data_IF_662046028679
#
_entry.id   IF_662046028679
#
_cell.length_a   1.000
_cell.length_b   1.000
_cell.length_c   1.000
_cell.angle_alpha   90.00
_cell.angle_beta   90.00
_cell.angle_gamma   90.00
#
_symmetry.space_group_name_H-M   'P 1'
#
loop_
_entity.id
_entity.type
_entity.pdbx_description
1 polymer ?
#
# COMPACT_ATOMS: atom_id res chain seq x y z
N UNK A 1 26.77 52.63 -0.57
CA UNK A 1 25.63 52.42 0.78
C UNK A 1 25.45 51.44 1.52
N UNK A 2 26.10 50.89 2.40
CA UNK A 2 25.68 50.15 3.45
C UNK A 2 25.18 50.57 4.54
N UNK A 3 24.17 49.79 4.61
CA UNK A 3 22.91 49.92 5.82
C UNK A 3 23.10 48.49 6.79
N UNK A 4 23.63 48.32 7.27
CA UNK A 4 23.78 47.14 8.23
C UNK A 4 22.37 47.63 9.71
N UNK A 5 20.92 46.51 10.13
CA UNK A 5 20.43 47.04 11.01
C UNK A 5 20.21 45.82 12.05
N UNK A 6 21.47 45.62 12.79
CA UNK A 6 21.24 45.09 14.11
C UNK A 6 20.04 45.68 14.95
N UNK A 7 19.52 44.21 15.64
CA UNK A 7 19.22 44.51 16.88
C UNK A 7 18.27 43.41 17.26
N UNK A 8 19.03 42.27 18.16
CA UNK A 8 18.39 41.37 18.94
C UNK A 8 18.09 41.86 20.08
N UNK A 9 17.26 41.33 20.91
CA UNK A 9 17.35 41.27 22.37
C UNK A 9 16.85 39.89 23.27
N UNK A 10 17.56 38.81 23.38
CA UNK A 10 17.80 38.58 24.62
C UNK A 10 16.77 38.49 25.84
N UNK A 11 16.33 36.94 26.30
CA UNK A 11 16.39 36.73 27.22
C UNK A 11 14.74 36.98 27.83
N UNK A 12 14.01 36.35 27.61
CA UNK A 12 13.24 36.26 29.52
C UNK A 12 12.96 34.62 29.99
N UNK A 13 13.72 34.58 31.02
CA UNK A 13 13.95 33.05 31.47
C UNK A 13 12.48 33.56 32.64
N UNK A 14 11.46 32.85 32.19
CA UNK A 14 10.69 33.07 33.31
C UNK A 14 10.84 30.99 33.79
N UNK A 15 11.43 31.10 34.96
CA UNK A 15 11.19 30.18 35.76
C UNK A 15 10.04 30.70 37.04
N UNK A 16 9.51 29.38 37.95
CA UNK A 16 9.01 29.59 39.00
C UNK A 16 7.37 28.97 39.06
N UNK A 17 6.51 27.96 39.63
CA UNK A 17 7.50 27.35 40.51
C UNK A 17 6.37 26.41 41.04
N UNK A 18 6.90 25.18 41.46
CA UNK A 18 6.53 23.47 42.70
C UNK A 18 5.16 24.56 42.98
N UNK A 19 4.31 22.97 43.06
CA UNK A 19 3.21 22.93 44.04
C UNK A 19 3.22 21.38 44.45
N UNK A 20 4.67 20.90 45.16
CA UNK A 20 3.77 19.53 46.13
C UNK A 20 3.06 19.99 46.72
N UNK A 21 1.61 19.85 46.93
CA UNK A 21 1.06 19.59 47.87
C UNK A 21 0.68 18.51 48.17
N UNK A 22 1.31 17.60 49.46
CA UNK A 22 1.02 16.42 50.13
C UNK A 22 0.37 16.57 51.57
N UNK A 23 -0.76 16.86 51.33
CA UNK A 23 -1.50 16.31 53.05
C UNK A 23 -2.84 15.12 52.65
N UNK A 24 -2.24 13.90 53.53
CA UNK A 24 -3.62 13.12 53.62
C UNK A 24 -4.69 13.57 54.85
N UNK A 25 -5.72 13.50 53.53
CA UNK A 25 -6.76 12.78 54.37
C UNK A 25 -7.13 11.84 53.70
N UNK A 26 -7.31 10.61 53.66
CA UNK A 26 -8.47 9.57 53.42
C UNK A 26 -9.72 9.57 54.09
N UNK A 27 -10.60 9.87 53.40
CA UNK A 27 -12.07 9.64 53.47
C UNK A 27 -11.71 7.73 53.19
N UNK A 28 -11.79 6.90 53.90
CA UNK A 28 -12.13 5.61 53.92
C UNK A 28 -13.81 5.50 53.29
N UNK A 29 -14.22 5.63 51.74
CA UNK A 29 -15.11 5.80 51.15
C UNK A 29 -15.02 5.06 49.74
N UNK A 30 -13.90 4.51 49.53
CA UNK A 30 -13.44 3.47 48.01
C UNK A 30 -14.44 2.94 47.87
N UNK A 31 -15.71 2.61 47.52
CA UNK A 31 -16.49 1.59 47.02
C UNK A 31 -17.34 2.14 45.88
N UNK A 32 -17.55 3.23 45.55
CA UNK A 32 -19.41 3.77 45.05
C UNK A 32 -18.42 4.37 43.58
N UNK A 33 -17.46 4.96 43.82
CA UNK A 33 -17.22 6.15 42.53
C UNK A 33 -16.78 5.82 41.16
N UNK A 34 -16.35 4.24 41.16
CA UNK A 34 -15.57 3.66 40.68
C UNK A 34 -16.32 2.99 39.33
N UNK A 35 -18.30 2.96 39.68
CA UNK A 35 -19.15 2.42 39.13
C UNK A 35 -19.32 3.27 37.95
N UNK A 36 -19.96 4.53 38.75
CA UNK A 36 -20.46 5.83 37.96
C UNK A 36 -19.43 6.21 36.93
N UNK A 37 -17.83 6.34 36.58
CA UNK A 37 -17.27 6.97 36.21
C UNK A 37 -17.37 6.01 35.20
N UNK A 38 -17.04 4.39 35.18
CA UNK A 38 -16.68 3.57 34.08
C UNK A 38 -18.27 3.24 33.40
N UNK A 39 -19.55 3.69 34.11
CA UNK A 39 -20.60 3.37 33.71
C UNK A 39 -21.11 4.96 32.87
N UNK A 40 -20.55 6.27 32.87
CA UNK A 40 -20.15 7.75 32.46
C UNK A 40 -19.22 7.20 31.03
N UNK A 41 -18.20 6.66 31.58
CA UNK A 41 -17.13 6.32 29.88
C UNK A 41 -17.64 5.40 28.80
N UNK A 42 -18.29 4.03 29.12
CA UNK A 42 -19.51 3.67 28.44
C UNK A 42 -20.36 4.30 28.17
N UNK A 43 -21.28 5.14 28.76
CA UNK A 43 -22.04 5.59 28.29
C UNK A 43 -21.81 6.94 26.97
N UNK A 44 -20.72 7.77 27.70
CA UNK A 44 -19.91 8.23 26.71
C UNK A 44 -19.06 7.64 25.35
N UNK A 45 -18.62 6.56 25.25
CA UNK A 45 -18.46 5.47 24.36
C UNK A 45 -19.35 4.83 23.38
N UNK A 46 -20.27 4.74 24.22
CA UNK A 46 -22.11 4.42 23.59
C UNK A 46 -22.55 5.48 22.45
N UNK A 47 -22.29 6.80 23.30
CA UNK A 47 -22.84 7.62 22.66
C UNK A 47 -21.83 8.42 21.55
N UNK A 48 -20.80 8.38 21.53
CA UNK A 48 -19.95 8.36 20.41
C UNK A 48 -20.31 8.32 19.05
N UNK A 49 -20.78 9.10 18.51
CA UNK A 49 -21.50 8.44 16.83
C UNK A 49 -20.24 8.01 16.27
N UNK A 50 -20.34 6.57 15.68
CA UNK A 50 -19.19 5.79 14.84
C UNK A 50 -18.95 6.62 14.00
N UNK A 51 -17.39 7.32 14.06
CA UNK A 51 -16.85 7.96 12.83
C UNK A 51 -16.37 7.07 11.89
N UNK A 52 -17.40 6.36 11.30
CA UNK A 52 -16.97 5.89 9.99
C UNK A 52 -15.88 6.58 9.05
N UNK A 53 -14.38 6.29 9.79
CA UNK A 53 -13.42 6.84 9.49
C UNK A 53 -13.05 6.53 8.29
N UNK A 54 -13.47 7.08 6.87
CA UNK A 54 -13.07 6.56 5.59
C UNK A 54 -11.62 6.50 5.30
N UNK A 55 -11.28 5.15 5.65
CA UNK A 55 -10.38 4.53 5.36
C UNK A 55 -9.70 5.04 3.98
N UNK A 56 -7.96 5.62 3.19
CA UNK A 56 -8.31 5.29 2.42
C UNK A 56 -8.41 4.08 1.80
N UNK A 57 -9.08 4.31 0.29
CA UNK A 57 -9.75 3.35 -0.16
C UNK A 57 -9.03 2.32 -0.49
N UNK A 58 -8.98 1.05 -0.22
CA UNK A 58 -8.02 -0.31 -0.96
C UNK A 58 -8.29 -0.47 -2.28
N UNK A 59 -7.00 -0.30 -3.60
CA UNK A 59 -6.85 -0.09 -4.70
C UNK A 59 -7.75 -1.64 -5.42
N UNK A 60 -8.68 -1.57 -5.86
CA UNK A 60 -9.03 -2.90 -6.67
C UNK A 60 -8.05 -3.35 -7.52
N UNK A 61 -8.04 -5.18 -7.83
CA UNK A 61 -7.24 -5.73 -8.30
C UNK A 61 -7.92 -6.53 -9.10
N UNK A 62 -7.84 -6.47 -10.65
CA UNK A 62 -7.93 -7.43 -11.70
C UNK A 62 -6.53 -8.16 -11.90
N UNK A 63 -6.92 -9.79 -11.26
CA UNK A 63 -5.57 -10.70 -11.34
C UNK A 63 -5.93 -11.63 -12.17
N UNK A 64 -4.54 -12.18 -13.05
CA UNK A 64 -4.88 -13.45 -13.16
C UNK A 64 -4.31 -14.86 -12.16
N UNK A 65 -4.36 -15.88 -12.64
CA UNK A 65 -3.84 -16.76 -11.90
C UNK A 65 -2.58 -17.15 -12.23
N UNK A 66 -1.94 -17.22 -10.48
CA UNK A 66 -0.12 -17.80 -10.49
C UNK A 66 0.35 -18.60 -11.25
N UNK A 67 1.05 -18.00 -12.17
CA UNK A 67 2.19 -19.26 -13.30
C UNK A 67 3.12 -19.47 -12.52
N UNK A 68 3.77 -20.42 -12.84
CA UNK A 68 4.89 -20.85 -12.43
C UNK A 68 6.03 -21.75 -13.42
N UNK A 69 7.09 -21.24 -13.34
CA UNK A 69 8.08 -22.26 -14.54
C UNK A 69 8.68 -22.82 -13.76
N UNK A 70 9.00 -24.39 -14.21
CA UNK A 70 9.91 -25.38 -13.86
C UNK A 70 11.38 -25.19 -12.55
N UNK A 71 11.97 -23.77 -13.11
CA UNK A 71 12.83 -23.39 -12.82
C UNK A 71 12.66 -22.51 -11.48
N UNK A 72 11.73 -22.66 -11.04
CA UNK A 72 11.31 -22.00 -9.32
C UNK A 72 10.98 -20.79 -9.35
N UNK A 73 10.53 -19.79 -10.67
CA UNK A 73 10.12 -18.15 -10.39
C UNK A 73 8.74 -18.79 -10.63
N UNK A 74 7.79 -18.44 -9.63
CA UNK A 74 6.21 -17.48 -9.85
C UNK A 74 5.80 -16.32 -9.86
N UNK A 75 5.00 -15.86 -10.61
CA UNK A 75 4.50 -14.93 -10.77
C UNK A 75 3.16 -14.42 -11.02
N UNK A 76 2.05 -13.61 -10.47
CA UNK A 76 0.94 -13.79 -10.82
C UNK A 76 0.86 -11.87 -10.67
N UNK A 77 -0.01 -11.47 -12.09
CA UNK A 77 -0.09 -10.31 -13.10
C UNK A 77 -1.47 -9.94 -12.58
N UNK A 78 -1.64 -8.18 -12.06
CA UNK A 78 -2.95 -7.73 -11.89
C UNK A 78 -3.01 -6.26 -12.44
N UNK A 79 -3.80 -5.99 -12.98
CA UNK A 79 -4.29 -4.61 -13.32
C UNK A 79 -4.75 -3.99 -12.07
N UNK A 80 -4.22 -2.89 -11.68
CA UNK A 80 -4.70 -2.52 -10.16
C UNK A 80 -5.67 -0.91 -10.67
N UNK A 81 -6.11 -0.44 -9.59
CA UNK A 81 -7.09 0.78 -9.89
C UNK A 81 -7.13 1.75 -8.48
N UNK A 82 -6.93 2.45 -8.50
CA UNK A 82 -7.25 3.73 -7.55
C UNK A 82 -7.47 5.22 -7.73
N UNK A 83 -9.05 5.42 -7.32
CA UNK A 83 -9.41 6.91 -8.16
C UNK A 83 -9.17 6.58 -9.65
N UNK A 84 -8.38 7.87 -10.16
CA UNK A 84 -7.98 7.78 -11.83
C UNK A 84 -6.95 7.06 -12.15
N UNK A 85 -6.28 6.79 -11.26
CA UNK A 85 -4.86 6.11 -11.59
C UNK A 85 -5.41 4.44 -12.21
N UNK A 86 -4.06 4.23 -12.75
CA UNK A 86 -4.64 2.31 -13.58
C UNK A 86 -2.90 2.27 -13.23
N UNK A 87 -2.32 0.74 -12.68
CA UNK A 87 -1.16 0.33 -13.08
C UNK A 87 -0.90 -1.27 -13.46
N UNK A 88 -0.04 -2.00 -13.62
CA UNK A 88 -0.03 -3.12 -13.32
C UNK A 88 1.09 -3.14 -12.96
N UNK A 89 0.63 -4.40 -11.63
CA UNK A 89 1.76 -5.46 -10.72
C UNK A 89 1.45 -6.34 -10.97
N UNK A 90 2.80 -6.88 -11.14
CA UNK A 90 3.43 -8.41 -10.50
C UNK A 90 4.16 -8.97 -9.20
N UNK A 91 3.20 -9.54 -8.80
CA UNK A 91 3.60 -10.14 -7.56
C UNK A 91 4.58 -11.46 -7.74
N UNK A 92 5.85 -11.75 -7.26
CA UNK A 92 6.44 -12.98 -7.82
C UNK A 92 7.81 -13.29 -6.53
N UNK A 93 7.71 -14.57 -7.12
CA UNK A 93 8.82 -15.44 -5.88
C UNK A 93 10.12 -15.68 -6.62
N UNK A 94 11.16 -15.65 -6.68
CA UNK A 94 11.91 -15.98 -7.62
C UNK A 94 12.83 -17.37 -6.48
N UNK A 95 13.12 -18.43 -6.56
CA UNK A 95 14.11 -19.62 -5.62
C UNK A 95 15.12 -20.29 -6.58
N UNK A 96 15.36 -19.56 -7.96
CA UNK A 96 16.54 -19.59 -8.91
C UNK A 96 17.90 -19.39 -8.58
N UNK A 97 18.36 -18.55 -6.71
CA UNK A 97 19.41 -17.78 -6.59
C UNK A 97 20.24 -17.13 -7.88
N UNK A 98 19.29 -17.22 -8.81
CA UNK A 98 20.00 -15.68 -9.96
C UNK A 98 19.27 -14.81 -10.08
N UNK A 99 19.54 -13.61 -9.90
CA UNK A 99 18.62 -12.17 -10.76
C UNK A 99 18.25 -12.57 -12.19
N UNK A 100 16.68 -12.70 -12.46
CA UNK A 100 16.08 -13.14 -13.55
C UNK A 100 15.65 -11.26 -14.25
N UNK A 101 16.00 -11.17 -15.61
CA UNK A 101 15.22 -10.02 -15.97
C UNK A 101 13.84 -10.48 -16.13
N UNK A 102 13.09 -9.48 -16.17
CA UNK A 102 11.29 -9.40 -16.60
C UNK A 102 10.91 -8.08 -17.05
N UNK A 103 9.74 -8.17 -17.50
CA UNK A 103 8.95 -7.03 -18.38
C UNK A 103 7.96 -7.25 -17.82
N UNK A 104 7.49 -5.89 -17.27
CA UNK A 104 5.98 -5.84 -16.92
C UNK A 104 5.23 -4.37 -17.66
N UNK A 105 4.38 -4.97 -18.76
CA UNK A 105 3.76 -4.26 -19.64
C UNK A 105 2.13 -4.05 -19.00
N UNK A 106 1.61 -2.84 -18.95
CA UNK A 106 -0.04 -2.85 -19.01
C UNK A 106 -0.13 -2.16 -20.44
N UNK A 107 -1.21 -2.59 -20.94
CA UNK A 107 -1.85 -2.56 -22.15
C UNK A 107 -3.09 -1.48 -21.79
N UNK A 108 -3.63 -0.58 -22.47
CA UNK A 108 -5.00 0.32 -21.72
C UNK A 108 -5.49 0.07 -23.55
N UNK A 109 -6.54 1.13 -23.59
CA UNK A 109 -7.31 1.40 -24.43
C UNK A 109 -6.64 2.12 -25.80
N UNK A 110 -6.80 2.41 -26.71
CA UNK A 110 -6.69 2.68 -28.13
C UNK A 110 -4.79 2.23 -28.44
N UNK A 111 -4.32 1.61 -27.86
CA UNK A 111 -3.18 0.86 -27.96
C UNK A 111 -2.14 1.13 -27.16
N UNK A 112 -2.24 1.86 -26.09
CA UNK A 112 -1.42 2.63 -25.03
C UNK A 112 -1.16 1.66 -24.10
N UNK A 113 0.61 1.76 -24.08
CA UNK A 113 1.20 0.89 -23.58
C UNK A 113 2.01 1.52 -22.71
N UNK A 114 2.18 1.14 -21.53
CA UNK A 114 3.20 1.28 -20.68
C UNK A 114 4.24 0.02 -19.82
N UNK A 115 5.27 0.18 -19.73
CA UNK A 115 6.15 -0.90 -18.94
C UNK A 115 7.18 -0.49 -18.50
N UNK A 116 7.48 -1.33 -18.24
CA UNK A 116 8.92 -1.72 -16.78
C UNK A 116 9.34 -2.86 -17.36
N UNK A 117 11.18 -2.39 -16.55
CA UNK A 117 12.07 -3.83 -17.04
C UNK A 117 12.38 -3.77 -15.37
N UNK A 118 12.51 -5.25 -15.14
CA UNK A 118 11.98 -5.25 -13.57
C UNK A 118 13.65 -6.58 -13.28
N UNK A 119 14.28 -6.50 -12.71
CA UNK A 119 14.86 -7.28 -11.84
C UNK A 119 14.26 -8.15 -11.16
N UNK A 120 14.13 -9.61 -10.84
CA UNK A 120 13.84 -10.19 -9.96
C UNK A 120 14.66 -10.70 -9.23
N UNK A 121 15.07 -10.30 -7.87
CA UNK A 121 15.86 -10.73 -7.17
C UNK A 121 15.78 -12.06 -6.38
N UNK A 122 16.60 -13.25 -6.74
CA UNK A 122 16.90 -14.35 -6.40
C UNK A 122 16.31 -15.23 -5.25
N UNK A 123 16.30 -14.20 -4.05
CA UNK A 123 16.50 -14.60 -3.04
C UNK A 123 15.06 -15.40 -1.72
N UNK A 124 14.54 -16.08 -2.95
CA UNK A 124 13.56 -16.72 -2.59
C UNK A 124 12.19 -15.62 -1.77
N UNK A 125 12.10 -14.75 -1.92
CA UNK A 125 11.03 -13.71 -1.02
C UNK A 125 9.78 -13.40 -2.20
N UNK A 126 8.98 -12.95 -1.57
CA UNK A 126 7.72 -12.20 -2.18
C UNK A 126 8.48 -11.19 -2.27
N UNK A 127 7.73 -10.39 -3.63
CA UNK A 127 8.44 -9.33 -4.14
C UNK A 127 7.36 -8.83 -5.18
N UNK A 128 7.17 -7.67 -5.45
CA UNK A 128 6.45 -6.26 -6.50
C UNK A 128 7.29 -5.77 -7.27
N UNK A 129 7.04 -5.90 -8.84
CA UNK A 129 7.24 -5.28 -9.70
C UNK A 129 6.16 -4.61 -10.37
N UNK A 130 6.17 -2.96 -10.02
CA UNK A 130 5.04 -2.17 -10.65
C UNK A 130 5.26 -1.31 -11.70
N UNK A 131 4.61 -1.12 -12.60
CA UNK A 131 4.38 0.37 -13.79
C UNK A 131 4.24 1.21 -12.82
N UNK A 132 4.81 2.71 -13.51
CA UNK A 132 4.00 4.14 -13.46
C UNK A 132 2.62 3.82 -13.50
N UNK A 133 1.98 4.64 -12.81
CA UNK A 133 0.48 5.08 -12.43
C UNK A 133 0.18 6.09 -13.83
N UNK A 134 -0.83 5.61 -14.24
CA UNK A 134 -1.40 6.54 -15.65
C UNK A 134 -2.55 7.02 -15.14
N UNK A 135 -3.40 8.10 -15.87
CA UNK A 135 -4.14 8.35 -15.87
C UNK A 135 -5.30 7.29 -16.37
N UNK A 136 -6.85 7.16 -15.48
CA UNK A 136 -7.36 6.27 -16.77
C UNK A 136 -9.24 6.84 -17.21
N UNK A 137 -9.04 7.96 -16.50
CA UNK A 137 -10.38 9.14 -16.56
C UNK A 137 -11.40 9.12 -18.08
N UNK A 138 -10.85 8.26 -19.12
CA UNK A 138 -11.72 7.78 -20.17
C UNK A 138 -12.71 6.54 -20.13
N UNK A 139 -12.00 5.71 -18.97
CA UNK A 139 -12.49 4.16 -18.83
C UNK A 139 -13.07 4.88 -16.67
N UNK A 140 -14.76 4.75 -16.68
CA UNK A 140 -15.21 4.50 -15.49
C UNK A 140 -15.88 3.35 -15.19
N UNK A 141 -15.76 3.21 -13.88
CA UNK A 141 -15.74 1.73 -12.69
C UNK A 141 -14.54 0.58 -13.58
N UNK A 142 -15.05 -0.20 -12.15
CA UNK A 142 -14.38 -1.33 -11.96
C UNK A 142 -14.54 -2.34 -13.07
N UNK A 143 -15.62 -2.61 -13.85
CA UNK A 143 -15.90 -3.55 -14.39
C UNK A 143 -15.46 -3.16 -16.20
N UNK A 144 -15.35 -2.11 -16.36
CA UNK A 144 -14.29 -1.38 -17.37
C UNK A 144 -13.22 -1.20 -17.72
N UNK A 145 -12.39 -1.21 -16.61
CA UNK A 145 -11.11 -1.13 -16.36
C UNK A 145 -10.88 -2.52 -16.60
N UNK A 146 -11.44 -3.71 -16.18
CA UNK A 146 -11.38 -4.98 -16.04
C UNK A 146 -11.33 -5.44 -17.47
N UNK A 147 -12.09 -4.65 -18.27
CA UNK A 147 -12.28 -5.30 -19.77
C UNK A 147 -11.36 -4.37 -20.53
N UNK A 148 -11.01 -2.68 -20.51
CA UNK A 148 -10.11 -2.04 -21.08
C UNK A 148 -8.79 -2.58 -21.15
N UNK A 149 -8.64 -2.90 -19.84
CA UNK A 149 -6.61 -2.95 -19.88
C UNK A 149 -6.49 -4.35 -19.26
N UNK A 150 -5.31 -4.44 -20.04
CA UNK A 150 -4.83 -5.99 -19.65
C UNK A 150 -3.33 -5.91 -19.32
N UNK A 151 -2.42 -6.58 -18.55
CA UNK A 151 -0.78 -6.81 -17.90
C UNK A 151 -0.63 -8.38 -17.87
N UNK A 152 0.42 -7.90 -18.50
CA UNK A 152 1.78 -8.93 -18.68
C UNK A 152 2.54 -8.84 -18.52
N UNK A 153 3.23 -9.71 -17.18
CA UNK A 153 4.53 -10.08 -16.78
C UNK A 153 5.22 -11.39 -18.05
N UNK A 154 6.43 -10.82 -18.38
CA UNK A 154 7.81 -11.34 -19.50
C UNK A 154 9.00 -12.04 -18.64
N UNK A 155 9.11 -12.93 -18.01
CA UNK A 155 10.59 -12.94 -17.33
C UNK A 155 11.52 -14.02 -18.08
N UNK A 156 12.66 -13.41 -18.52
CA UNK A 156 13.72 -14.09 -19.40
C UNK A 156 14.36 -14.97 -18.57
N UNK A 157 15.10 -15.87 -19.15
CA UNK A 157 16.78 -16.61 -18.59
C UNK A 157 17.11 -15.42 -18.12
N UNK A 158 18.35 -15.91 -16.78
CA UNK A 158 19.27 -15.56 -16.32
C UNK A 158 19.88 -14.12 -18.07
N UNK A 159 20.16 -15.19 -18.78
CA UNK A 159 21.36 -14.28 -20.05
C UNK A 159 20.13 -13.69 -20.90
N UNK A 160 18.81 -14.13 -20.42
CA UNK A 160 17.45 -12.51 -21.34
C UNK A 160 16.93 -13.51 -22.69
N UNK A 161 18.48 -14.70 -23.02
CA UNK A 161 17.65 -15.07 -24.33
C UNK A 161 16.81 -16.13 -24.75
N UNK A 162 16.03 -16.82 -23.32
CA UNK A 162 14.93 -17.48 -23.56
C UNK A 162 13.91 -17.31 -22.90
N UNK A 163 12.49 -17.06 -22.88
CA UNK A 163 11.25 -16.42 -22.27
C UNK A 163 11.17 -18.13 -21.41
N UNK A 164 11.45 -17.88 -20.01
CA UNK A 164 11.09 -19.00 -19.09
C UNK A 164 9.09 -18.56 -18.73
N UNK A 165 8.63 -17.82 -18.43
CA UNK A 165 7.62 -17.51 -17.89
C UNK A 165 6.47 -16.20 -18.47
N UNK A 166 5.62 -16.17 -19.08
CA UNK A 166 4.30 -15.03 -18.80
C UNK A 166 3.65 -15.73 -18.38
N UNK A 167 2.70 -14.54 -17.67
CA UNK A 167 1.64 -14.60 -17.29
C UNK A 167 0.82 -13.04 -17.39
N UNK A 168 -0.32 -13.42 -17.95
CA UNK A 168 -1.56 -12.31 -18.16
C UNK A 168 -2.53 -12.04 -16.55
N UNK A 169 -2.82 -11.07 -16.62
CA UNK A 169 -4.14 -10.63 -15.91
C UNK A 169 -5.36 -11.01 -16.24
N UNK A 170 -5.34 -11.63 -16.88
CA UNK A 170 -6.94 -12.11 -17.78
C UNK A 170 -6.50 -13.76 -17.88
N UNK A 171 -5.64 -14.36 -17.21
CA UNK A 171 -5.36 -15.62 -17.23
C UNK A 171 -6.36 -16.37 -15.78
N UNK A 172 -7.07 -17.22 -17.00
CA UNK A 172 -8.07 -17.83 -15.94
C UNK A 172 -7.99 -18.82 -14.72
N UNK A 173 -8.35 -18.96 -13.86
CA UNK A 173 -7.19 -20.00 -12.67
C UNK A 173 -8.45 -21.24 -13.38
N UNK A 174 -7.64 -22.32 -13.13
CA UNK A 174 -8.15 -23.61 -13.25
C UNK A 174 -8.83 -24.16 -12.81
N UNK A 175 -9.86 -24.36 -12.76
CA UNK A 175 -11.04 -25.31 -11.80
C UNK A 175 -10.27 -26.34 -11.36
N UNK A 176 -10.03 -26.62 -10.04
CA UNK A 176 -9.62 -28.12 -9.83
C UNK A 176 -11.27 -28.98 -9.77
N UNK A 177 -11.24 -29.68 -10.87
CA UNK A 177 -12.08 -31.01 -10.88
C UNK A 177 -11.81 -32.08 -9.64
#
# INVERSE_FOLDING_TARGET
MLQPQQRAPRLGVIALASTVGLIAALPLAAAVAGEDARLAAKAFEAAQPRQVRSGPERPASFCGRESTAPEGVSLRTCVRTQGDEVWARAAYRNATRSPLPAVLTLRGPDGRTVRVHCTLQGDGRHRTCETKRTGAREVRGEAAVREAYTAVAEVSSPEGERRWLRAGSNSPAVRRS
#
